data_IF_365175653102
#
_entry.id   IF_365175653102
#
_cell.length_a   1.000
_cell.length_b   1.000
_cell.length_c   1.000
_cell.angle_alpha   90.00
_cell.angle_beta   90.00
_cell.angle_gamma   90.00
#
_symmetry.space_group_name_H-M   'P 1'
#
loop_
_entity.id
_entity.type
_entity.pdbx_description
1 polymer ?
#
# COMPACT_ATOMS: atom_id res chain seq x y z
N UNK A 1 7.29 10.47 11.85
CA UNK A 1 7.34 11.16 10.79
C UNK A 1 6.87 10.04 9.21
N UNK A 2 7.33 8.55 8.96
CA UNK A 2 6.61 8.16 8.28
C UNK A 2 5.43 7.94 7.88
N UNK A 3 4.16 8.08 9.14
CA UNK A 3 2.79 7.81 8.97
C UNK A 3 2.08 8.69 8.38
N UNK A 4 3.07 9.93 8.25
CA UNK A 4 2.41 11.66 7.33
C UNK A 4 2.43 11.26 6.07
N UNK A 5 3.82 10.70 5.61
CA UNK A 5 4.14 10.09 4.27
C UNK A 5 3.23 9.34 4.20
N UNK A 6 3.06 8.37 4.57
CA UNK A 6 1.96 7.52 4.35
C UNK A 6 0.58 7.96 3.91
N UNK A 7 -0.01 8.34 5.04
CA UNK A 7 -1.39 9.63 5.14
C UNK A 7 -1.56 10.40 3.61
N UNK A 8 -0.54 11.08 3.70
CA UNK A 8 -0.35 12.06 2.54
C UNK A 8 -0.27 11.34 1.00
N UNK A 9 0.24 10.19 0.61
CA UNK A 9 0.17 9.15 -0.17
C UNK A 9 -1.58 9.05 -0.59
N UNK A 10 -1.69 8.62 0.31
CA UNK A 10 -3.20 7.67 0.12
C UNK A 10 -3.93 8.48 0.07
N UNK A 11 -4.07 9.99 0.41
CA UNK A 11 -5.55 10.77 0.28
C UNK A 11 -4.92 11.87 -1.15
N UNK A 12 -3.91 11.86 -1.40
CA UNK A 12 -3.39 11.90 -2.81
C UNK A 12 -3.27 11.38 -4.16
N UNK A 13 -2.19 10.86 -3.89
CA UNK A 13 -1.44 9.83 -4.83
C UNK A 13 -2.26 8.69 -5.46
N UNK A 14 -2.94 7.40 -4.69
CA UNK A 14 -4.14 6.75 -4.48
C UNK A 14 -4.99 7.02 -5.04
N UNK A 15 -5.64 7.89 -5.32
CA UNK A 15 -6.97 8.47 -5.70
C UNK A 15 -6.64 8.90 -7.56
N UNK A 16 -5.67 9.55 -7.18
CA UNK A 16 -4.39 10.01 -8.80
C UNK A 16 -4.31 8.87 -9.79
N UNK A 17 -3.43 7.72 -9.35
CA UNK A 17 -3.15 6.27 -10.20
C UNK A 17 -4.46 6.01 -10.67
N UNK A 18 -5.36 5.77 -9.33
CA UNK A 18 -6.90 4.91 -9.69
C UNK A 18 -7.29 5.59 -10.87
N UNK A 19 -7.48 7.05 -10.67
CA UNK A 19 -8.10 7.73 -12.06
C UNK A 19 -7.33 7.88 -13.36
N UNK A 20 -6.10 7.81 -13.38
CA UNK A 20 -5.41 7.54 -14.03
C UNK A 20 -5.53 6.51 -15.23
N UNK A 21 -5.50 5.35 -14.68
CA UNK A 21 -5.70 3.87 -15.09
C UNK A 21 -7.68 3.44 -14.92
N UNK A 22 -8.47 4.32 -15.08
CA UNK A 22 -9.85 4.08 -14.98
C UNK A 22 -10.55 3.33 -13.81
N UNK A 23 -9.96 3.16 -13.23
CA UNK A 23 -10.19 2.43 -12.05
C UNK A 23 -11.07 2.93 -10.98
N UNK A 24 -12.43 2.32 -10.79
CA UNK A 24 -13.30 2.76 -9.38
C UNK A 24 -12.89 2.41 -8.23
N UNK A 25 -13.77 2.81 -7.26
CA UNK A 25 -13.09 2.58 -5.83
C UNK A 25 -13.74 1.59 -5.45
N UNK A 26 -15.01 0.94 -5.91
CA UNK A 26 -15.18 -0.53 -6.02
C UNK A 26 -14.19 -1.60 -6.85
N UNK A 27 -14.03 -1.47 -7.46
CA UNK A 27 -13.14 -2.27 -8.25
C UNK A 27 -11.81 -2.38 -7.58
N UNK A 28 -10.98 -1.29 -7.36
CA UNK A 28 -9.63 -1.57 -6.15
C UNK A 28 -10.27 -2.18 -5.06
N UNK A 29 -11.18 -1.50 -4.10
CA UNK A 29 -11.63 -2.83 -3.44
C UNK A 29 -11.61 -4.19 -3.32
N UNK A 30 -12.52 -4.35 -4.64
CA UNK A 30 -12.99 -6.02 -4.92
C UNK A 30 -11.14 -5.81 -5.34
N UNK A 31 -10.68 -5.55 -5.95
CA UNK A 31 -9.83 -6.68 -6.06
C UNK A 31 -8.38 -6.55 -4.96
N UNK A 32 -8.37 -5.71 -4.17
CA UNK A 32 -7.82 -6.16 -3.14
C UNK A 32 -8.07 -6.69 -1.97
N UNK A 33 -9.48 -7.11 -1.91
CA UNK A 33 -10.24 -8.34 -1.14
C UNK A 33 -10.56 -7.45 0.20
N UNK A 34 -10.93 -5.99 0.07
CA UNK A 34 -11.76 -5.41 0.83
C UNK A 34 -13.13 -4.73 0.57
N UNK A 35 -13.35 -3.61 1.60
CA UNK A 35 -14.83 -2.91 1.68
C UNK A 35 -14.72 -1.61 1.07
N UNK A 36 -15.46 -1.64 0.45
CA UNK A 36 -15.43 -0.26 -0.25
C UNK A 36 -15.98 0.92 0.69
N UNK A 37 -16.43 0.75 2.10
CA UNK A 37 -16.43 1.71 2.81
C UNK A 37 -14.94 1.39 3.78
N UNK A 38 -13.82 0.44 4.01
CA UNK A 38 -12.37 0.61 4.01
C UNK A 38 -11.82 1.14 3.51
N UNK A 39 -12.17 1.28 2.05
CA UNK A 39 -11.30 1.84 0.62
C UNK A 39 -11.70 3.52 1.42
N UNK A 40 -12.42 3.97 1.06
CA UNK A 40 -13.16 5.42 1.51
C UNK A 40 -12.44 5.81 2.52
N UNK A 41 -12.20 5.31 3.27
CA UNK A 41 -11.38 5.90 4.43
C UNK A 41 -9.97 6.06 4.37
N UNK A 42 -9.17 4.84 3.62
CA UNK A 42 -7.69 5.53 3.00
C UNK A 42 -7.75 6.51 1.77
N UNK A 43 -8.90 7.11 1.20
CA UNK A 43 -8.66 7.99 0.55
C UNK A 43 -9.19 9.12 1.05
N UNK A 44 -9.67 9.47 2.06
CA UNK A 44 -10.14 10.37 3.14
C UNK A 44 -9.39 10.33 4.21
N UNK A 45 -8.26 9.95 4.31
CA UNK A 45 -6.81 9.84 5.47
C UNK A 45 -7.62 9.28 6.49
N UNK A 46 -8.28 8.94 7.12
CA UNK A 46 -8.94 8.40 8.38
C UNK A 46 -8.99 7.30 8.95
N UNK A 47 -8.24 6.37 8.30
CA UNK A 47 -7.80 5.14 8.26
C UNK A 47 -6.43 4.51 7.49
N UNK A 48 -5.25 4.78 8.08
CA UNK A 48 -4.18 3.77 7.13
C UNK A 48 -4.07 2.57 6.97
N UNK A 49 -4.12 2.21 5.37
CA UNK A 49 -3.74 1.07 5.23
C UNK A 49 -2.70 -0.23 6.49
N UNK A 50 -3.06 -1.34 6.22
CA UNK A 50 -2.12 -1.91 7.02
C UNK A 50 -0.90 -2.65 6.04
N UNK A 51 0.22 -3.15 6.25
CA UNK A 51 1.16 -3.27 5.75
C UNK A 51 1.01 -4.50 4.54
N UNK A 52 -0.11 -5.38 4.81
CA UNK A 52 -0.56 -6.24 4.01
C UNK A 52 -1.05 -5.60 3.03
N UNK A 53 -2.04 -4.72 3.34
CA UNK A 53 -3.05 -3.94 2.39
C UNK A 53 -2.37 -2.98 1.43
N UNK A 54 -1.56 -2.53 1.56
CA UNK A 54 -0.18 -1.69 1.45
C UNK A 54 0.11 -2.82 0.05
N UNK A 55 0.41 -3.63 0.29
CA UNK A 55 1.22 -4.98 -0.41
C UNK A 55 0.26 -5.33 -1.24
N UNK A 56 -0.75 -5.52 -1.36
CA UNK A 56 -1.75 -5.82 -1.82
C UNK A 56 -2.05 -4.69 -3.38
N UNK A 57 -2.12 -3.54 -2.78
CA UNK A 57 -2.31 -2.38 -3.48
C UNK A 57 -1.37 -2.40 -4.86
N UNK A 58 -0.43 -2.36 -4.20
CA UNK A 58 1.18 -2.69 -4.90
C UNK A 58 0.86 -3.48 -6.43
N UNK A 59 0.89 -4.72 -5.68
CA UNK A 59 0.31 -6.25 -6.53
C UNK A 59 -0.64 -6.02 -7.32
N UNK A 60 -1.65 -5.46 -6.81
CA UNK A 60 -2.85 -4.86 -8.09
C UNK A 60 -3.31 -4.41 -9.07
N UNK A 61 -1.95 -3.29 -9.13
CA UNK A 61 -1.42 -2.27 -9.78
C UNK A 61 -0.25 -2.75 -10.93
N UNK A 62 0.56 -3.99 -9.92
CA UNK A 62 1.75 -4.44 -11.19
C UNK A 62 2.69 -3.73 -10.34
N UNK A 63 2.84 -3.21 -9.70
CA UNK A 63 3.77 -2.15 -9.00
C UNK A 63 4.75 -2.40 -7.67
N UNK A 64 5.94 -2.73 -7.75
CA UNK A 64 6.51 -2.70 -6.49
C UNK A 64 5.79 -1.94 -5.32
N UNK A 65 5.94 -1.86 -3.61
CA UNK A 65 5.76 -1.13 -3.16
C UNK A 65 6.48 -0.08 -3.24
N UNK A 66 7.68 -0.02 -3.32
CA UNK A 66 8.25 1.22 -3.34
C UNK A 66 7.72 2.40 -4.84
N UNK A 67 7.67 1.79 -5.78
CA UNK A 67 7.58 2.22 -7.42
C UNK A 67 5.63 2.86 -6.68
N UNK A 68 5.18 1.80 -6.81
CA UNK A 68 3.66 2.56 -5.84
C UNK A 68 3.97 3.63 -5.17
N UNK A 69 5.18 3.63 -4.21
CA UNK A 69 4.87 4.94 -3.46
C UNK A 69 5.45 5.95 -3.47
N UNK A 70 6.39 5.82 -4.85
CA UNK A 70 7.01 6.98 -5.52
C UNK A 70 7.62 7.51 -4.52
N UNK A 71 8.44 7.18 -3.28
CA UNK A 71 9.57 7.32 -2.47
C UNK A 71 10.66 8.14 -2.49
N UNK A 72 11.80 8.29 -2.06
CA UNK A 72 13.23 8.80 -2.35
C UNK A 72 13.54 7.64 -1.83
N UNK A 73 15.02 7.35 -1.90
CA UNK A 73 15.75 6.33 -1.38
C UNK A 73 15.58 6.56 0.12
N UNK A 74 16.17 7.74 0.77
CA UNK A 74 15.60 7.63 2.02
C UNK A 74 14.05 7.48 3.02
N UNK A 75 12.97 7.71 2.09
CA UNK A 75 11.87 7.65 2.20
C UNK A 75 11.22 6.06 2.37
N UNK A 76 11.85 5.50 0.95
CA UNK A 76 11.67 4.31 0.91
C UNK A 76 12.33 3.07 2.42
N UNK A 77 13.48 3.29 2.57
CA UNK A 77 13.99 2.45 3.87
C UNK A 77 13.44 2.40 5.17
N UNK A 78 13.06 3.74 5.42
CA UNK A 78 12.09 4.09 6.07
C UNK A 78 10.86 3.40 6.77
N UNK A 79 9.80 3.28 5.06
CA UNK A 79 9.27 3.02 5.28
C UNK A 79 9.09 1.40 5.30
N UNK A 80 9.62 0.80 4.82
CA UNK A 80 10.28 -0.83 4.58
C UNK A 80 10.28 -1.55 5.71
N UNK A 81 11.60 -0.85 7.02
CA UNK A 81 11.76 -0.83 8.13
C UNK A 81 10.23 -0.98 9.09
N UNK A 82 9.55 -0.13 8.81
CA UNK A 82 8.52 0.31 9.85
C UNK A 82 7.07 -1.03 8.98
N UNK A 83 6.63 -0.80 7.86
CA UNK A 83 5.99 -2.09 6.72
C UNK A 83 6.53 -3.42 7.25
N UNK A 84 7.54 -4.20 7.43
CA UNK A 84 8.39 -5.30 8.36
C UNK A 84 7.81 -5.60 9.42
N UNK A 85 8.20 -4.31 10.56
CA UNK A 85 7.67 -4.03 11.76
C UNK A 85 6.27 -4.61 12.01
N UNK A 86 5.68 -3.87 11.18
CA UNK A 86 4.39 -4.21 11.09
C UNK A 86 3.81 -5.81 10.87
N UNK A 87 4.42 -6.24 10.24
CA UNK A 87 4.43 -7.56 9.28
C UNK A 87 4.88 -8.32 10.07
N UNK A 88 5.65 -8.61 11.27
CA UNK A 88 6.17 -9.09 12.43
C UNK A 88 5.13 -9.62 13.41
N UNK A 89 4.48 -8.80 13.48
CA UNK A 89 3.06 -8.95 14.49
C UNK A 89 1.91 -9.39 13.76
N UNK A 90 1.64 -10.06 12.21
CA UNK A 90 0.93 -10.64 11.77
C UNK A 90 1.32 -11.96 11.64
N UNK A 91 0.14 -12.53 11.62
CA UNK A 91 0.10 -14.17 11.14
C UNK A 91 1.25 -14.49 10.59
N UNK A 92 1.90 -15.67 10.20
CA UNK A 92 3.17 -16.36 9.17
C UNK A 92 2.67 -15.61 7.67
N UNK A 93 1.54 -16.46 7.61
CA UNK A 93 0.65 -16.26 6.01
C UNK A 93 0.98 -14.35 5.39
N UNK A 94 0.27 -13.51 6.35
CA UNK A 94 0.45 -12.70 6.08
C UNK A 94 1.72 -11.47 6.12
N UNK A 95 2.52 -11.78 6.94
CA UNK A 95 4.10 -11.88 6.93
C UNK A 95 4.69 -11.92 5.53
N UNK A 96 4.68 -13.22 5.14
CA UNK A 96 5.05 -13.85 3.83
C UNK A 96 4.50 -13.06 2.44
N UNK A 97 3.38 -12.69 2.75
CA UNK A 97 2.81 -11.74 1.44
C UNK A 97 3.83 -9.82 1.64
N UNK A 98 3.78 -9.58 2.65
CA UNK A 98 4.70 -8.14 2.86
C UNK A 98 6.20 -8.79 2.37
N UNK A 99 6.68 -9.47 3.07
CA UNK A 99 7.82 -9.56 2.54
C UNK A 99 7.98 -9.95 0.96
N UNK A 100 7.44 -11.03 0.31
CA UNK A 100 7.86 -11.23 -0.83
C UNK A 100 6.90 -9.77 -1.64
N UNK A 101 6.39 -8.85 -1.39
CA UNK A 101 6.38 -7.61 -2.15
C UNK A 101 7.11 -6.69 -1.95
N UNK A 102 8.04 -7.25 -0.63
CA UNK A 102 9.51 -5.75 -0.62
C UNK A 102 10.74 -6.45 -1.29
N UNK A 103 10.35 -8.20 -1.54
CA UNK A 103 12.03 -8.18 -2.15
C UNK A 103 12.24 -9.10 -3.40
N UNK A 104 10.48 -8.33 -3.97
CA UNK A 104 10.50 -8.65 -5.34
C UNK A 104 11.46 -7.37 -5.98
N UNK A 105 12.71 -7.01 -6.46
CA UNK A 105 13.38 -6.70 -7.26
C UNK A 105 13.11 -7.55 -8.34
N UNK A 106 12.09 -6.73 -9.42
CA UNK A 106 12.24 -7.97 -10.46
C UNK A 106 13.47 -7.77 -11.51
N UNK A 107 13.27 -9.57 -11.50
CA UNK A 107 14.70 -10.00 -12.52
C UNK A 107 14.70 -9.11 -14.09
#
# INVERSE_FOLDING_TARGET
MVNKILISFFVRRLPEIRRSKGVTRKEIAKGVGITLGKYDKWEAGKVLPKSEDIARIASFYEMSVDEFLGLTEEESEAIKQKLIEDAERLSPEARKIVVDAMTDKQA
#
